data_IF_139405366381
#
_entry.id   IF_139405366381
#
_cell.length_a   1.000
_cell.length_b   1.000
_cell.length_c   1.000
_cell.angle_alpha   90.00
_cell.angle_beta   90.00
_cell.angle_gamma   90.00
#
_symmetry.space_group_name_H-M   'P 1'
#
loop_
_entity.id
_entity.type
_entity.pdbx_description
1 polymer ?
#
# COMPACT_ATOMS: atom_id res chain seq x y z
N UNK A 1 81.46 -19.36 39.82
CA UNK A 1 81.15 -18.18 39.24
C UNK A 1 81.25 -18.38 37.22
N UNK A 2 79.46 -17.94 36.90
CA UNK A 2 78.87 -17.41 35.80
C UNK A 2 77.84 -17.20 35.38
N UNK A 3 77.19 -16.30 35.58
CA UNK A 3 75.86 -15.37 35.18
C UNK A 3 75.89 -15.14 33.40
N UNK A 4 74.55 -15.76 33.05
CA UNK A 4 74.13 -15.26 31.82
C UNK A 4 72.53 -15.30 31.85
N UNK A 5 71.64 -14.29 32.23
CA UNK A 5 71.06 -13.25 31.78
C UNK A 5 70.29 -13.80 30.51
N UNK A 6 69.09 -13.64 30.82
CA UNK A 6 67.79 -13.48 30.41
C UNK A 6 67.10 -12.88 29.24
N UNK A 7 67.03 -12.97 27.53
CA UNK A 7 66.37 -12.56 26.57
C UNK A 7 65.45 -12.48 26.77
N UNK A 8 64.28 -11.16 27.03
CA UNK A 8 63.31 -10.60 26.81
C UNK A 8 62.67 -10.71 25.13
N UNK A 9 62.12 -11.26 25.06
CA UNK A 9 61.15 -10.73 23.71
C UNK A 9 60.31 -10.28 23.51
N UNK A 10 60.30 -8.98 23.34
CA UNK A 10 59.43 -7.52 23.11
C UNK A 10 58.83 -7.86 21.97
N UNK A 11 57.55 -8.63 21.78
CA UNK A 11 56.71 -8.30 20.57
C UNK A 11 55.80 -7.03 20.66
N UNK A 12 56.47 -6.10 19.45
CA UNK A 12 56.09 -5.35 19.48
C UNK A 12 54.49 -5.29 18.18
N UNK A 13 53.36 -4.62 18.43
CA UNK A 13 52.14 -4.93 17.90
C UNK A 13 52.44 -3.59 17.12
N UNK A 14 52.47 -4.24 15.76
CA UNK A 14 52.53 -2.86 14.79
C UNK A 14 50.61 -2.60 14.54
N UNK A 15 50.55 -2.06 15.01
CA UNK A 15 48.66 -1.33 14.74
C UNK A 15 48.56 -0.88 13.07
N UNK A 16 48.11 -1.61 12.59
CA UNK A 16 47.23 -1.45 10.94
C UNK A 16 45.84 -0.77 11.07
N UNK A 17 45.42 0.59 11.16
CA UNK A 17 44.31 1.47 10.67
C UNK A 17 44.75 2.55 10.13
N UNK A 18 44.82 3.35 8.63
CA UNK A 18 44.30 4.28 8.44
C UNK A 18 44.62 3.55 6.74
N UNK A 19 43.68 3.09 6.13
CA UNK A 19 43.54 2.76 4.85
C UNK A 19 42.54 4.19 4.70
N UNK A 20 42.98 5.41 4.25
CA UNK A 20 42.54 6.13 3.12
C UNK A 20 41.64 5.72 1.90
N UNK A 21 40.40 5.46 2.29
CA UNK A 21 39.27 5.39 1.22
C UNK A 21 39.00 6.28 0.38
N UNK A 22 40.67 6.37 -0.97
CA UNK A 22 39.75 7.32 -1.91
C UNK A 22 38.62 6.37 -2.95
N UNK A 23 37.71 6.91 -2.81
CA UNK A 23 36.71 6.73 -3.99
C UNK A 23 36.99 7.34 -4.79
N UNK A 24 37.65 7.25 -5.92
CA UNK A 24 37.30 7.51 -7.52
C UNK A 24 36.58 6.77 -7.95
N UNK A 25 35.13 7.70 -7.86
CA UNK A 25 33.95 7.40 -8.76
C UNK A 25 34.30 7.83 -10.28
N UNK A 26 34.97 6.47 -10.64
CA UNK A 26 34.67 6.93 -12.49
C UNK A 26 33.20 6.77 -12.72
N UNK A 27 32.92 8.01 -13.08
CA UNK A 27 31.85 8.35 -13.90
C UNK A 27 31.71 7.82 -15.17
N UNK A 28 31.34 6.39 -15.23
CA UNK A 28 31.42 6.10 -16.71
C UNK A 28 29.76 6.38 -16.76
N UNK A 29 29.85 7.79 -17.43
CA UNK A 29 28.87 8.04 -18.32
C UNK A 29 28.44 6.85 -19.75
N UNK A 30 27.71 5.64 -19.24
CA UNK A 30 27.28 4.82 -20.73
C UNK A 30 25.89 6.17 -21.23
N UNK A 31 26.26 6.90 -22.00
CA UNK A 31 25.11 7.06 -23.08
C UNK A 31 24.39 5.66 -23.90
N UNK A 32 23.56 5.57 -23.68
CA UNK A 32 22.48 4.64 -23.99
C UNK A 32 22.25 5.43 -25.20
N UNK A 33 22.70 5.08 -26.07
CA UNK A 33 22.30 5.97 -27.68
C UNK A 33 21.69 4.62 -28.01
N UNK A 34 19.91 5.02 -28.15
CA UNK A 34 18.72 4.38 -28.87
C UNK A 34 18.92 4.70 -30.01
N UNK A 35 19.66 2.90 -30.70
CA UNK A 35 18.94 3.30 -31.83
C UNK A 35 17.83 2.87 -32.64
N UNK A 36 16.92 3.83 -32.62
CA UNK A 36 15.40 4.07 -33.52
C UNK A 36 15.98 3.42 -34.62
N UNK A 37 15.64 1.94 -34.88
CA UNK A 37 15.77 1.71 -36.39
C UNK A 37 14.93 -0.18 -36.26
N UNK A 38 13.78 -0.25 -35.98
CA UNK A 38 13.26 -1.72 -36.76
C UNK A 38 11.14 -1.10 -37.07
N UNK A 39 11.20 -0.98 -38.64
CA UNK A 39 9.28 -0.59 -38.92
C UNK A 39 9.18 -1.61 -38.10
N UNK A 40 7.34 -1.22 -37.88
CA UNK A 40 6.71 -1.72 -37.74
C UNK A 40 6.12 -2.25 -39.00
N UNK A 41 6.21 -3.79 -38.83
CA UNK A 41 5.34 -4.92 -39.39
C UNK A 41 3.97 -5.05 -38.88
N UNK A 42 3.28 -4.47 -40.29
CA UNK A 42 1.86 -4.85 -39.57
C UNK A 42 1.41 -5.89 -39.47
N UNK A 43 0.82 -6.64 -38.56
CA UNK A 43 0.10 -7.80 -38.45
C UNK A 43 -1.38 -7.60 -38.89
N UNK A 44 -1.84 -7.54 -40.20
CA UNK A 44 -3.70 -7.07 -39.97
C UNK A 44 -4.23 -8.49 -38.55
N UNK A 45 -4.71 -7.98 -37.86
CA UNK A 45 -6.16 -8.20 -37.26
C UNK A 45 -6.92 -7.63 -37.33
N UNK A 46 -7.84 -7.65 -38.61
CA UNK A 46 -9.19 -7.02 -38.40
C UNK A 46 -9.89 -7.79 -37.46
N UNK A 47 -10.42 -6.68 -36.83
CA UNK A 47 -11.86 -7.02 -36.40
C UNK A 47 -12.45 -5.70 -36.79
N UNK A 48 -13.48 -6.11 -37.35
CA UNK A 48 -15.04 -5.39 -37.99
C UNK A 48 -15.61 -4.52 -36.51
N UNK A 49 -16.02 -3.50 -36.87
CA UNK A 49 -16.85 -2.68 -36.43
C UNK A 49 -17.87 -2.68 -37.56
N UNK A 50 -19.57 -2.49 -36.65
CA UNK A 50 -20.65 -1.91 -37.19
C UNK A 50 -21.57 -3.22 -37.61
N UNK A 51 -22.81 -3.57 -38.15
CA UNK A 51 -24.09 -2.69 -37.30
C UNK A 51 -24.78 -3.09 -36.96
N UNK A 52 -25.70 -2.44 -35.74
CA UNK A 52 -27.06 -2.86 -35.55
C UNK A 52 -28.14 -3.56 -36.14
N UNK A 53 -28.50 -4.43 -35.97
CA UNK A 53 -30.35 -4.89 -36.75
C UNK A 53 -30.92 -5.80 -35.32
N UNK A 54 -31.90 -4.92 -34.92
CA UNK A 54 -33.29 -5.45 -34.41
C UNK A 54 -33.44 -6.47 -34.57
N UNK A 55 -34.12 -7.30 -33.70
CA UNK A 55 -35.54 -8.21 -33.37
C UNK A 55 -35.87 -8.49 -32.09
N UNK A 56 -36.65 -7.68 -31.60
CA UNK A 56 -38.35 -8.15 -31.30
C UNK A 56 -38.75 -9.43 -30.29
N UNK A 57 -39.10 -8.84 -29.30
CA UNK A 57 -39.65 -9.27 -28.04
C UNK A 57 -40.13 -10.95 -28.61
N UNK A 58 -40.08 -11.40 -27.24
CA UNK A 58 -40.58 -12.34 -26.99
C UNK A 58 -40.81 -12.09 -25.14
N UNK A 59 -42.07 -11.72 -25.17
CA UNK A 59 -43.16 -11.67 -23.84
C UNK A 59 -43.40 -13.15 -23.06
N UNK A 60 -43.07 -13.04 -22.10
CA UNK A 60 -43.99 -13.50 -21.08
C UNK A 60 -43.24 -15.14 -20.30
N UNK A 61 -43.12 -15.42 -19.54
CA UNK A 61 -43.76 -15.79 -18.06
C UNK A 61 -42.99 -15.62 -17.07
N UNK A 62 -43.51 -15.14 -15.80
CA UNK A 62 -43.66 -14.79 -14.57
C UNK A 62 -43.46 -16.30 -14.07
N UNK A 63 -43.04 -16.99 -12.84
CA UNK A 63 -43.51 -17.40 -11.70
C UNK A 63 -43.24 -16.54 -10.51
N UNK A 64 -44.87 -16.36 -10.19
CA UNK A 64 -45.20 -15.56 -8.83
C UNK A 64 -45.10 -16.12 -8.16
N UNK A 65 -43.80 -16.15 -7.08
CA UNK A 65 -43.63 -16.89 -6.57
C UNK A 65 -44.18 -15.85 -5.02
N UNK A 66 -45.70 -16.31 -4.63
CA UNK A 66 -46.42 -16.01 -3.81
C UNK A 66 -45.36 -16.49 -2.57
N UNK A 67 -44.97 -15.24 -1.83
CA UNK A 67 -44.16 -14.91 -0.54
C UNK A 67 -45.76 -14.38 -0.07
N UNK A 68 -46.71 -15.15 0.84
CA UNK A 68 -47.22 -15.04 1.75
C UNK A 68 -46.42 -15.55 3.26
N UNK A 69 -46.41 -14.53 3.77
CA UNK A 69 -45.65 -14.26 5.40
C UNK A 69 -46.83 -14.44 6.10
N UNK A 70 -47.54 -15.60 6.40
CA UNK A 70 -48.42 -16.26 7.49
C UNK A 70 -47.44 -15.83 8.46
N UNK A 71 -48.32 -15.48 9.61
CA UNK A 71 -47.74 -15.23 11.19
C UNK A 71 -46.45 -15.77 11.75
N UNK A 72 -45.98 -15.28 12.68
CA UNK A 72 -45.77 -15.36 13.72
C UNK A 72 -45.11 -16.88 14.20
N UNK A 73 -43.70 -16.61 13.95
CA UNK A 73 -42.39 -17.93 14.46
C UNK A 73 -42.37 -16.58 15.68
N UNK A 74 -42.78 -16.56 17.05
CA UNK A 74 -42.15 -16.36 18.15
C UNK A 74 -40.86 -16.09 17.99
N UNK A 75 -39.96 -15.18 18.23
CA UNK A 75 -38.45 -14.89 18.58
C UNK A 75 -38.47 -14.77 19.69
N UNK A 76 -38.16 -16.11 20.27
CA UNK A 76 -37.46 -16.58 21.32
C UNK A 76 -36.13 -15.31 22.11
N UNK A 77 -36.93 -14.69 23.18
CA UNK A 77 -36.29 -14.03 23.57
C UNK A 77 -34.86 -14.64 24.33
N UNK A 78 -33.77 -14.37 23.92
CA UNK A 78 -32.80 -14.68 24.44
C UNK A 78 -32.20 -13.40 25.40
N UNK A 79 -32.11 -13.66 26.83
CA UNK A 79 -31.81 -12.61 27.89
C UNK A 79 -30.32 -12.85 28.24
N UNK A 80 -29.99 -12.86 27.12
CA UNK A 80 -28.26 -12.08 27.48
C UNK A 80 -28.08 -11.48 27.03
N UNK A 81 -28.00 -10.35 28.01
CA UNK A 81 -27.93 -9.14 27.96
C UNK A 81 -26.80 -9.13 27.66
N UNK A 82 -25.70 -8.65 25.94
CA UNK A 82 -24.92 -8.74 25.58
C UNK A 82 -24.55 -7.16 26.57
N UNK A 83 -23.60 -7.03 27.38
CA UNK A 83 -23.14 -6.29 28.06
C UNK A 83 -21.95 -5.70 27.02
N UNK A 84 -22.54 -4.29 26.29
CA UNK A 84 -20.98 -3.37 25.45
C UNK A 84 -20.42 -3.36 26.21
N UNK A 85 -19.03 -3.59 25.97
CA UNK A 85 -17.88 -3.11 26.78
C UNK A 85 -17.46 -2.11 25.91
N UNK A 86 -16.26 -1.20 26.68
CA UNK A 86 -15.72 -0.32 25.94
C UNK A 86 -14.71 -0.78 25.00
N UNK A 87 -14.30 -0.50 24.40
CA UNK A 87 -12.85 -0.67 23.57
C UNK A 87 -11.71 -0.42 24.59
N UNK A 88 -11.08 -2.04 24.62
CA UNK A 88 -9.79 -1.48 25.47
C UNK A 88 -8.81 -0.47 25.44
N UNK A 89 -7.72 -0.10 25.59
CA UNK A 89 -6.76 0.70 25.36
C UNK A 89 -5.43 0.16 24.19
N UNK A 90 -5.54 -1.00 23.52
CA UNK A 90 -5.20 -1.19 22.79
C UNK A 90 -6.14 -1.45 21.34
N UNK A 91 -7.20 -1.87 21.65
CA UNK A 91 -8.37 -1.29 20.74
C UNK A 91 -8.54 0.06 20.25
N UNK A 92 -8.41 1.52 21.72
CA UNK A 92 -8.38 2.45 21.12
C UNK A 92 -7.15 2.71 20.31
N UNK A 93 -5.67 2.45 20.64
CA UNK A 93 -4.80 2.43 19.69
C UNK A 93 -4.65 1.54 18.52
N UNK A 94 -5.23 1.25 18.10
CA UNK A 94 -5.15 0.16 16.75
C UNK A 94 -6.18 1.50 16.17
N UNK A 95 -6.70 2.79 16.50
CA UNK A 95 -7.57 3.69 15.47
C UNK A 95 -8.62 2.94 14.50
N UNK A 96 -9.93 2.34 15.37
CA UNK A 96 -10.63 1.10 14.78
C UNK A 96 -11.51 2.24 13.71
N UNK A 97 -10.53 1.89 12.63
CA UNK A 97 -10.87 2.67 10.96
C UNK A 97 -11.14 0.90 10.39
N UNK A 98 -12.30 1.26 9.57
CA UNK A 98 -12.88 0.15 8.55
C UNK A 98 -13.52 0.89 7.74
N UNK A 99 -13.34 -0.30 6.28
CA UNK A 99 -13.70 -0.40 5.11
C UNK A 99 -12.51 0.19 4.13
N UNK A 100 -11.98 0.96 3.16
CA UNK A 100 -11.19 1.14 1.90
C UNK A 100 -10.22 2.90 2.32
N UNK A 101 -9.27 2.54 1.72
CA UNK A 101 -8.69 3.64 1.54
C UNK A 101 -8.20 3.43 0.23
N UNK A 102 -7.22 4.76 0.12
CA UNK A 102 -6.79 4.94 -1.50
C UNK A 102 -5.02 4.57 -1.09
N UNK A 103 -4.52 4.02 -1.30
CA UNK A 103 -3.47 3.66 -1.18
C UNK A 103 -2.15 4.41 -2.59
N UNK A 104 -1.73 5.57 -1.97
CA UNK A 104 -1.15 6.58 -3.22
C UNK A 104 0.09 5.88 -3.93
N UNK A 105 1.03 5.64 -2.71
CA UNK A 105 2.88 5.63 -2.83
C UNK A 105 3.44 4.77 -1.83
N UNK A 106 4.29 4.30 -1.89
CA UNK A 106 5.18 2.90 -1.21
C UNK A 106 6.55 3.52 -1.17
N UNK A 107 7.28 4.22 -0.49
CA UNK A 107 8.84 4.46 -0.56
C UNK A 107 9.54 3.96 0.80
N UNK A 108 10.57 3.16 -0.09
CA UNK A 108 11.25 2.36 1.24
C UNK A 108 12.80 3.79 1.75
N UNK A 109 12.57 5.05 1.41
CA UNK A 109 13.10 5.83 2.28
C UNK A 109 12.64 6.48 3.27
N UNK A 110 12.69 7.37 4.40
CA UNK A 110 12.28 7.99 4.84
C UNK A 110 12.45 9.78 4.09
N UNK A 111 12.01 9.73 2.57
CA UNK A 111 11.58 10.47 1.93
C UNK A 111 10.90 11.13 2.85
N UNK A 112 10.55 12.48 2.70
CA UNK A 112 9.55 13.82 3.42
C UNK A 112 8.34 13.35 3.22
N UNK A 113 7.76 12.39 3.79
CA UNK A 113 5.88 11.78 3.02
C UNK A 113 5.38 13.04 3.17
N UNK A 114 5.77 14.15 4.15
CA UNK A 114 4.84 15.37 4.94
C UNK A 114 4.29 16.26 3.75
N UNK A 115 5.14 16.17 2.51
CA UNK A 115 5.19 17.19 1.12
C UNK A 115 4.18 16.41 0.39
N UNK A 116 4.11 15.14 0.38
CA UNK A 116 2.61 13.95 -0.05
C UNK A 116 1.85 14.63 0.69
N UNK A 117 1.68 14.52 1.93
CA UNK A 117 0.41 14.47 2.43
C UNK A 117 -0.26 15.85 2.61
N UNK A 118 0.70 17.07 2.70
CA UNK A 118 0.74 18.42 2.43
C UNK A 118 -0.37 18.88 1.25
N UNK A 119 -0.23 17.94 -0.11
CA UNK A 119 -0.53 17.91 -1.87
C UNK A 119 -2.32 17.57 -1.24
N UNK A 120 -2.34 16.52 -0.31
CA UNK A 120 -3.74 15.66 0.09
C UNK A 120 -4.68 15.83 0.86
N UNK A 121 -3.95 17.54 1.50
CA UNK A 121 -4.57 18.23 2.46
C UNK A 121 -6.50 18.56 2.04
N UNK A 122 -7.71 18.02 2.57
CA UNK A 122 -8.56 18.37 2.78
C UNK A 122 -8.97 18.00 3.79
N UNK A 123 -10.30 17.28 4.16
CA UNK A 123 -11.83 16.77 4.96
C UNK A 123 -11.35 15.33 5.01
N UNK A 124 -10.48 14.59 4.10
CA UNK A 124 -10.38 13.22 4.15
C UNK A 124 -8.83 13.35 4.69
N UNK A 125 -8.94 12.04 6.22
CA UNK A 125 -8.04 11.85 6.78
C UNK A 125 -6.98 11.52 6.24
N UNK A 126 -5.19 11.88 5.99
CA UNK A 126 -4.06 11.33 5.77
C UNK A 126 -3.53 10.33 6.72
N UNK A 127 -3.02 9.20 6.13
CA UNK A 127 -2.15 8.69 7.52
C UNK A 127 -1.03 8.07 6.42
N UNK A 128 0.06 7.65 7.49
CA UNK A 128 1.64 6.85 6.93
C UNK A 128 0.90 5.68 7.50
N UNK A 129 0.93 4.22 6.56
CA UNK A 129 1.39 3.22 7.37
C UNK A 129 2.78 2.50 7.17
N UNK A 130 3.54 2.19 8.13
CA UNK A 130 5.21 1.77 7.82
C UNK A 130 5.01 0.24 7.93
N UNK A 131 5.65 -0.55 7.35
CA UNK A 131 5.63 -2.01 6.86
C UNK A 131 7.39 -2.11 6.94
N UNK A 132 8.10 -3.51 7.47
CA UNK A 132 9.03 -4.02 7.46
C UNK A 132 9.19 -5.13 6.22
N UNK A 133 9.35 -5.03 5.48
CA UNK A 133 9.72 -5.66 4.03
C UNK A 133 11.33 -6.38 4.11
N UNK A 134 11.63 -7.68 3.78
CA UNK A 134 12.93 -7.71 3.78
C UNK A 134 14.01 -6.67 4.89
N UNK A 135 13.77 -6.99 5.92
CA UNK A 135 14.84 -5.71 7.50
C UNK A 135 14.58 -4.26 6.52
N UNK A 136 13.48 -4.01 5.46
CA UNK A 136 13.44 -2.76 5.11
C UNK A 136 12.09 -1.84 5.35
N UNK A 137 12.16 -0.85 6.14
CA UNK A 137 10.85 -0.08 6.12
C UNK A 137 10.43 0.53 4.99
N UNK A 138 9.42 0.19 4.71
CA UNK A 138 8.27 0.88 3.49
C UNK A 138 7.13 1.52 4.09
N UNK A 139 7.08 2.64 3.68
CA UNK A 139 6.54 3.92 4.15
C UNK A 139 5.43 4.37 3.24
N UNK A 140 4.45 3.61 3.52
CA UNK A 140 2.89 4.15 2.34
C UNK A 140 2.04 5.12 2.84
N UNK A 141 1.99 6.06 2.12
CA UNK A 141 0.54 6.89 2.13
C UNK A 141 -0.93 6.52 1.68
N UNK A 142 -1.57 6.82 2.68
CA UNK A 142 -3.24 6.45 2.68
C UNK A 142 -3.90 7.28 2.94
N UNK A 143 -5.01 7.48 2.15
CA UNK A 143 -5.62 8.80 2.02
C UNK A 143 -7.26 8.14 2.14
N UNK A 144 -8.40 9.04 2.79
CA UNK A 144 -9.71 8.84 2.93
C UNK A 144 -10.06 7.25 3.51
N UNK A 145 -10.95 7.57 4.17
CA UNK A 145 -11.76 6.32 5.00
C UNK A 145 -13.26 6.49 4.20
N UNK A 146 -13.37 5.32 3.45
CA UNK A 146 -14.42 5.03 1.96
C UNK A 146 -15.46 3.74 2.78
N UNK A 147 -16.82 3.98 2.71
CA UNK A 147 -17.17 3.15 3.41
C UNK A 147 -16.85 1.64 2.31
N UNK A 148 -17.46 1.80 0.58
CA UNK A 148 -16.87 0.83 -0.20
C UNK A 148 -15.82 1.37 -1.46
N UNK A 149 -15.36 0.30 -1.90
CA UNK A 149 -14.59 0.69 -2.80
C UNK A 149 -15.01 0.98 -4.06
N UNK A 150 -16.22 1.50 -4.43
CA UNK A 150 -16.62 2.18 -5.58
C UNK A 150 -17.01 3.35 -5.12
N UNK A 151 -17.08 3.86 -4.20
CA UNK A 151 -16.53 5.00 -3.48
C UNK A 151 -14.93 5.76 -3.44
N UNK A 152 -14.42 4.95 -3.32
CA UNK A 152 -13.38 4.87 -3.05
C UNK A 152 -12.47 5.33 -4.27
N UNK A 153 -12.83 4.47 -5.33
CA UNK A 153 -12.51 4.65 -6.66
C UNK A 153 -12.67 6.11 -7.47
N UNK A 154 -14.16 6.10 -7.11
CA UNK A 154 -14.79 7.84 -7.40
C UNK A 154 -13.80 8.64 -7.08
N UNK A 155 -13.27 8.74 -5.55
CA UNK A 155 -12.26 9.69 -5.31
C UNK A 155 -10.84 9.80 -5.34
N UNK A 156 -10.25 8.34 -6.41
CA UNK A 156 -8.93 8.60 -7.07
C UNK A 156 -9.45 10.01 -8.48
N UNK A 157 -10.28 10.02 -8.88
CA UNK A 157 -11.06 10.92 -9.91
C UNK A 157 -10.84 12.46 -9.74
N UNK A 158 -11.09 12.58 -7.93
CA UNK A 158 -11.01 13.84 -7.45
C UNK A 158 -9.64 14.62 -6.91
N UNK A 159 -8.76 13.14 -7.43
CA UNK A 159 -7.39 13.76 -6.50
C UNK A 159 -7.08 14.93 -7.32
N UNK A 160 -5.48 15.27 -6.82
CA UNK A 160 -4.52 16.27 -8.02
C UNK A 160 -4.08 15.28 -8.80
N UNK A 161 -4.12 15.96 -10.13
CA UNK A 161 -3.16 15.18 -11.30
C UNK A 161 -2.04 14.39 -10.82
N UNK A 162 -1.19 15.65 -10.33
CA UNK A 162 0.57 14.93 -9.54
C UNK A 162 -0.10 13.95 -8.56
N UNK A 163 -1.05 13.45 -8.42
CA UNK A 163 -0.76 12.56 -7.92
C UNK A 163 -1.62 11.36 -7.93
N UNK A 164 -2.62 11.57 -8.89
CA UNK A 164 -3.75 10.39 -9.81
C UNK A 164 -2.30 9.99 -10.92
N UNK A 165 -1.22 11.01 -11.08
CA UNK A 165 0.11 10.11 -12.12
C UNK A 165 0.54 9.27 -10.95
N UNK A 166 0.77 9.31 -10.04
CA UNK A 166 1.16 7.85 -8.76
C UNK A 166 0.24 6.61 -9.64
N UNK A 167 -0.90 6.73 -10.28
CA UNK A 167 -1.20 5.34 -10.07
C UNK A 167 -2.33 4.83 -8.53
N UNK A 168 -2.77 5.88 -7.95
CA UNK A 168 -3.14 5.62 -6.99
C UNK A 168 -4.45 4.59 -6.85
N UNK A 169 -4.52 3.20 -5.50
CA UNK A 169 -5.45 2.47 -5.81
C UNK A 169 -5.99 2.24 -4.55
N UNK A 170 -7.06 1.56 -4.81
CA UNK A 170 -8.37 1.08 -3.27
C UNK A 170 -7.98 0.13 -2.75
N UNK A 171 -7.63 0.00 -1.50
CA UNK A 171 -6.92 -1.09 -0.54
C UNK A 171 -7.60 -0.69 0.42
N UNK A 172 -8.08 -2.16 1.28
CA UNK A 172 -9.07 -2.54 2.08
C UNK A 172 -8.25 -2.00 3.17
N UNK A 173 -8.96 -1.37 4.32
CA UNK A 173 -8.48 -0.98 5.45
C UNK A 173 -8.00 -2.26 6.63
N UNK A 174 -9.14 -3.15 6.27
CA UNK A 174 -8.97 -4.75 6.76
C UNK A 174 -7.85 -5.66 6.37
N UNK A 175 -7.32 -5.49 5.22
CA UNK A 175 -5.78 -6.23 4.72
C UNK A 175 -4.91 -5.18 5.50
N UNK A 176 -4.44 -4.08 5.55
CA UNK A 176 -3.78 -3.35 6.08
C UNK A 176 -3.52 -3.69 7.87
N UNK A 177 -4.60 -4.13 8.37
CA UNK A 177 -4.56 -4.42 10.05
C UNK A 177 -4.47 -5.85 10.14
N UNK A 178 -4.28 -6.72 8.93
CA UNK A 178 -4.16 -8.37 9.42
C UNK A 178 -3.12 -8.67 8.79
N UNK A 179 -2.15 -7.39 8.03
CA UNK A 179 -0.55 -7.73 8.08
C UNK A 179 0.14 -7.66 9.29
N UNK A 180 1.57 -7.82 8.47
CA UNK A 180 2.47 -8.16 10.19
C UNK A 180 3.16 -6.73 10.10
N UNK A 181 2.90 -6.70 11.80
CA UNK A 181 3.49 -5.48 12.49
C UNK A 181 2.82 -4.21 11.42
N UNK A 182 1.62 -4.00 11.42
CA UNK A 182 1.22 -3.25 10.83
C UNK A 182 1.04 -1.54 11.88
N UNK A 183 1.92 -0.34 11.91
CA UNK A 183 2.15 0.89 12.23
C UNK A 183 1.62 1.94 11.04
N UNK A 184 0.47 2.58 12.02
CA UNK A 184 -0.22 3.56 11.34
C UNK A 184 0.01 4.64 11.76
N UNK A 185 0.05 5.75 11.04
CA UNK A 185 0.52 7.15 11.91
C UNK A 185 -0.34 8.21 11.36
N UNK A 186 -1.26 8.95 11.83
CA UNK A 186 -2.28 10.00 11.51
C UNK A 186 -1.29 11.12 10.69
N UNK A 187 -1.56 12.43 10.02
CA UNK A 187 -0.65 12.89 9.35
C UNK A 187 -1.43 14.20 9.55
N UNK A 188 -2.71 14.12 9.32
CA UNK A 188 -3.38 15.66 9.57
C UNK A 188 -4.65 15.43 10.30
#
# INVERSE_FOLDING_TARGET
MKRIIPITLTALLAGCSSSSYTTNITAESSEEVYQVTQPIEQEDTTFQETEIAVVEQIDAEKPVVKLTPEETTTVAESDAAIKILPPTQKQQEMHSRYGYTLQILALSRKTDLTAYAEKLAGEQPVWMNRKTVNNMPWYTILYGDFATPAEAREAIKQLPADIQAYGPFVRSINSIKSSDNPELHKLN
#
